data_IF_310225672339
#
_entry.id   IF_310225672339
#
_cell.length_a   1.000
_cell.length_b   1.000
_cell.length_c   1.000
_cell.angle_alpha   90.00
_cell.angle_beta   90.00
_cell.angle_gamma   90.00
#
_symmetry.space_group_name_H-M   'P 1'
#
loop_
_entity.id
_entity.type
_entity.pdbx_description
1 polymer ?
#
# COMPACT_ATOMS: atom_id res chain seq x y z
N UNK A 1 11.49 22.93 14.40
CA UNK A 1 10.12 23.69 14.14
C UNK A 1 9.78 22.41 12.77
N UNK A 2 9.64 21.19 13.30
CA UNK A 2 9.66 20.35 12.07
C UNK A 2 8.20 19.61 12.25
N UNK A 3 7.26 20.10 12.17
CA UNK A 3 5.61 19.28 12.18
C UNK A 3 4.67 20.34 11.01
N UNK A 4 5.42 20.47 10.10
CA UNK A 4 4.39 21.12 8.77
C UNK A 4 4.43 20.71 7.00
N UNK A 5 5.25 19.47 7.10
CA UNK A 5 5.34 18.61 5.32
C UNK A 5 4.98 17.31 5.62
N UNK A 6 3.65 17.16 6.76
CA UNK A 6 3.46 15.61 6.57
C UNK A 6 2.00 15.03 6.14
N UNK A 7 1.19 16.55 5.82
CA UNK A 7 0.02 16.27 6.38
C UNK A 7 -0.98 17.19 4.49
N UNK A 8 -0.20 16.96 3.97
CA UNK A 8 -0.55 17.65 2.45
C UNK A 8 -0.61 16.83 1.09
N UNK A 9 0.15 15.77 1.46
CA UNK A 9 0.11 14.31 0.09
C UNK A 9 -1.12 13.53 0.38
N UNK A 10 -2.14 13.50 1.48
CA UNK A 10 -3.17 12.87 1.03
C UNK A 10 -3.85 12.84 -0.27
N UNK A 11 -3.27 12.15 -1.40
CA UNK A 11 -3.33 11.85 -2.69
C UNK A 11 -4.45 11.12 -3.10
N UNK A 12 -5.66 11.05 -2.89
CA UNK A 12 -6.28 9.74 -2.55
C UNK A 12 -6.64 9.35 -4.06
N UNK A 13 -5.56 8.56 -4.61
CA UNK A 13 -5.43 7.82 -5.67
C UNK A 13 -4.37 6.83 -5.65
N UNK A 14 -4.72 5.65 -6.46
CA UNK A 14 -3.80 4.15 -6.22
C UNK A 14 -2.80 4.65 -6.49
N UNK A 15 -1.69 4.17 -5.59
CA UNK A 15 -0.45 4.16 -5.79
C UNK A 15 0.29 2.75 -6.24
N UNK A 16 0.94 2.52 -7.41
CA UNK A 16 1.65 1.43 -8.05
C UNK A 16 3.01 1.46 -6.60
N UNK A 17 3.13 0.22 -5.80
CA UNK A 17 4.17 0.01 -5.62
C UNK A 17 5.95 0.77 -5.55
N UNK A 18 6.27 0.83 -6.90
CA UNK A 18 7.45 1.62 -7.17
C UNK A 18 7.34 3.14 -7.41
N UNK A 19 5.78 3.40 -7.76
CA UNK A 19 5.71 5.32 -7.58
C UNK A 19 6.29 5.40 -5.96
N UNK A 20 5.30 4.46 -5.10
CA UNK A 20 5.71 4.45 -3.82
C UNK A 20 7.21 5.25 -3.17
N UNK A 21 7.63 4.06 -3.35
CA UNK A 21 9.56 3.79 -3.21
C UNK A 21 9.87 5.19 -3.82
N UNK A 22 9.76 5.31 -4.97
CA UNK A 22 10.21 6.77 -5.75
C UNK A 22 9.89 7.96 -4.67
N UNK A 23 8.74 8.11 -4.31
CA UNK A 23 8.31 9.63 -4.10
C UNK A 23 8.44 9.41 -2.38
N UNK A 24 8.58 8.34 -2.01
CA UNK A 24 9.29 8.39 -0.27
C UNK A 24 11.04 8.11 -0.39
N UNK A 25 11.53 8.21 -1.54
CA UNK A 25 13.04 8.31 -1.64
C UNK A 25 13.96 6.95 -1.30
N UNK A 26 12.95 5.87 -1.30
CA UNK A 26 13.11 4.94 -0.34
C UNK A 26 14.17 3.89 -1.20
N UNK A 27 15.01 3.36 -0.64
CA UNK A 27 15.30 2.16 -1.68
C UNK A 27 14.61 0.60 -1.70
N UNK A 28 14.77 -0.06 -2.53
CA UNK A 28 14.08 -1.26 -2.06
C UNK A 28 14.77 -2.43 -1.49
N UNK A 29 16.22 -1.91 -0.81
CA UNK A 29 16.99 -2.97 0.55
C UNK A 29 16.55 -1.96 1.51
N UNK A 30 15.94 -1.07 1.99
CA UNK A 30 15.04 -0.02 2.81
C UNK A 30 14.19 -0.92 3.16
N UNK A 31 13.02 -0.31 1.84
CA UNK A 31 11.77 -0.70 2.03
C UNK A 31 11.89 -2.57 2.41
N UNK A 32 12.84 -3.40 2.05
CA UNK A 32 12.92 -4.82 2.35
C UNK A 32 13.07 -5.01 3.99
N UNK A 33 14.18 -4.44 4.21
CA UNK A 33 14.23 -4.69 5.57
C UNK A 33 12.86 -3.96 6.53
N UNK A 34 12.30 -3.02 6.34
CA UNK A 34 11.37 -2.61 6.89
C UNK A 34 10.26 -3.62 6.82
N UNK A 35 10.36 -4.60 5.73
CA UNK A 35 8.57 -5.60 5.52
C UNK A 35 9.41 -6.69 6.21
N UNK A 36 11.01 -7.03 7.05
CA UNK A 36 11.25 -7.88 7.36
C UNK A 36 11.46 -9.34 6.09
N UNK A 37 11.90 -8.74 4.42
CA UNK A 37 12.02 -10.35 3.63
C UNK A 37 13.11 -9.51 2.86
N UNK A 38 13.63 -9.95 1.93
CA UNK A 38 14.58 -10.09 0.56
C UNK A 38 14.00 -8.76 -0.47
N UNK A 39 14.74 -7.96 -0.57
CA UNK A 39 15.65 -7.18 -1.72
C UNK A 39 15.11 -7.93 -3.21
N UNK A 40 15.75 -8.80 -3.44
CA UNK A 40 15.03 -9.56 -4.22
C UNK A 40 13.38 -10.21 -4.57
N UNK A 41 12.75 -10.53 -3.49
CA UNK A 41 11.04 -10.27 -3.56
C UNK A 41 10.63 -9.10 -3.97
N UNK A 42 11.46 -7.99 -3.25
CA UNK A 42 10.43 -6.66 -3.71
C UNK A 42 10.63 -6.26 -5.15
N UNK A 43 11.87 -6.84 -5.79
CA UNK A 43 11.88 -6.42 -6.95
C UNK A 43 11.51 -7.76 -7.99
N UNK A 44 10.75 -8.73 -7.28
CA UNK A 44 10.25 -9.74 -7.83
C UNK A 44 8.30 -9.09 -8.25
N UNK A 45 8.19 -8.49 -7.11
CA UNK A 45 7.32 -7.91 -7.13
C UNK A 45 7.15 -6.38 -7.76
N UNK A 46 7.69 -5.63 -7.75
CA UNK A 46 8.04 -4.48 -8.59
C UNK A 46 7.84 -4.68 -10.12
N UNK A 47 8.82 -5.91 -10.40
CA UNK A 47 8.36 -6.15 -11.95
C UNK A 47 7.62 -7.06 -12.46
N UNK A 48 6.32 -7.35 -11.37
CA UNK A 48 5.34 -8.28 -11.85
C UNK A 48 5.73 -9.62 -12.23
N UNK A 49 6.93 -10.06 -12.28
CA UNK A 49 7.33 -11.54 -11.80
C UNK A 49 6.76 -12.97 -11.04
N UNK A 50 6.09 -12.09 -10.16
CA UNK A 50 5.99 -12.94 -9.11
C UNK A 50 4.64 -11.85 -8.19
N UNK A 51 2.87 -12.32 -8.16
CA UNK A 51 2.60 -11.55 -8.05
C UNK A 51 2.47 -11.40 -5.71
N UNK A 52 2.19 -10.31 -5.13
CA UNK A 52 2.20 -10.04 -4.03
C UNK A 52 1.62 -11.14 -3.18
N UNK A 53 2.04 -12.03 -2.16
CA UNK A 53 0.92 -12.88 -1.75
C UNK A 53 0.16 -12.50 -0.27
N UNK A 54 -0.89 -12.51 -0.07
CA UNK A 54 -1.95 -11.65 0.36
C UNK A 54 -1.85 -11.37 1.73
N UNK A 55 -0.97 -12.21 2.66
CA UNK A 55 -0.28 -12.18 3.46
C UNK A 55 1.04 -10.86 3.72
N UNK A 56 1.75 -10.52 2.51
CA UNK A 56 2.01 -9.70 2.70
C UNK A 56 1.37 -8.00 1.96
N UNK A 57 0.11 -8.30 1.07
CA UNK A 57 -0.29 -7.27 1.02
C UNK A 57 -0.77 -6.45 2.19
N UNK A 58 -1.51 -7.21 3.44
CA UNK A 58 -2.03 -6.80 4.61
C UNK A 58 -0.38 -5.63 5.14
N UNK A 59 0.64 -6.59 5.12
CA UNK A 59 1.85 -5.79 5.95
C UNK A 59 2.30 -4.47 5.14
N UNK A 60 2.40 -4.48 3.66
CA UNK A 60 2.64 -3.44 2.80
C UNK A 60 1.46 -2.47 3.45
N UNK A 61 0.42 -2.30 3.21
CA UNK A 61 -0.77 -1.60 3.19
C UNK A 61 -0.30 -1.01 4.90
N UNK A 62 -0.19 -1.94 5.79
CA UNK A 62 0.30 -1.15 7.10
C UNK A 62 1.54 -0.27 7.24
N UNK A 63 2.58 -0.99 6.56
CA UNK A 63 3.84 -0.34 6.69
C UNK A 63 4.11 1.18 5.65
N UNK A 64 3.23 0.92 4.90
CA UNK A 64 2.36 2.01 3.75
C UNK A 64 1.76 3.66 4.61
N UNK A 65 1.14 2.80 5.37
CA UNK A 65 -0.32 3.73 6.07
C UNK A 65 -1.06 3.54 5.28
N UNK A 66 -1.68 2.88 4.27
CA UNK A 66 -2.70 3.07 3.71
C UNK A 66 -2.07 3.83 2.61
N UNK A 67 -1.20 4.12 2.03
CA UNK A 67 -0.59 4.59 0.81
C UNK A 67 -0.53 4.14 -0.67
N UNK A 68 -0.44 2.40 -0.45
CA UNK A 68 -0.66 1.14 -0.57
C UNK A 68 -1.42 0.72 -0.66
N UNK A 69 -2.62 0.08 -1.19
CA UNK A 69 -4.02 -0.69 -0.74
C UNK A 69 -3.64 -2.07 -1.38
N UNK A 70 -4.26 -3.09 -0.35
CA UNK A 70 -3.98 -4.46 -1.12
C UNK A 70 -4.80 -4.66 -2.67
N UNK A 71 -5.95 -3.44 -2.75
CA UNK A 71 -6.30 -3.72 -4.18
C UNK A 71 -5.68 -2.62 -5.37
N UNK A 72 -4.61 -2.07 -5.04
CA UNK A 72 -3.24 -1.92 -5.90
C UNK A 72 -2.42 -3.33 -6.31
N UNK A 73 -2.16 -3.81 -5.11
CA UNK A 73 -1.01 -4.81 -5.20
C UNK A 73 -1.48 -6.34 -6.20
N UNK A 74 -2.38 -6.33 -6.08
CA UNK A 74 -3.38 -7.67 -6.84
C UNK A 74 -4.86 -7.28 -7.83
N UNK A 75 -4.75 -7.84 -8.46
CA UNK A 75 -6.35 -7.81 -9.54
C UNK A 75 -7.25 -8.63 -8.69
N UNK A 76 -6.59 -9.67 -8.43
CA UNK A 76 -8.08 -10.85 -7.62
C UNK A 76 -8.29 -10.39 -6.44
N UNK A 77 -8.17 -8.95 -6.00
CA UNK A 77 -7.85 -8.83 -4.23
C UNK A 77 -9.23 -9.10 -4.38
N UNK A 78 -10.98 -8.85 -5.20
CA UNK A 78 -12.06 -9.09 -4.62
C UNK A 78 -12.51 -10.36 -4.28
N UNK A 79 -12.00 -11.94 -4.72
CA UNK A 79 -11.85 -13.06 -4.33
C UNK A 79 -11.10 -13.37 -2.89
N UNK A 80 -10.14 -12.64 -2.43
CA UNK A 80 -9.39 -12.79 -1.16
C UNK A 80 -10.07 -12.21 -0.34
N UNK A 81 -10.85 -10.53 -0.21
CA UNK A 81 -11.32 -9.84 0.75
C UNK A 81 -12.62 -9.29 0.31
N UNK A 82 -13.20 -10.59 0.19
CA UNK A 82 -14.97 -9.87 -0.35
C UNK A 82 -15.32 -8.68 0.52
N UNK A 83 -15.29 -8.21 1.82
CA UNK A 83 -15.36 -7.72 2.43
C UNK A 83 -15.22 -6.12 2.21
N UNK A 84 -14.05 -5.86 1.17
CA UNK A 84 -13.67 -4.53 0.77
C UNK A 84 -14.40 -3.99 0.27
N UNK A 85 -15.72 -4.48 -0.74
CA UNK A 85 -16.19 -4.56 -1.87
C UNK A 85 -17.31 -3.17 -1.23
N UNK A 86 -17.75 -3.77 -0.05
CA UNK A 86 -18.92 -3.21 0.66
C UNK A 86 -18.12 -2.17 1.72
N UNK A 87 -17.17 -2.21 2.21
CA UNK A 87 -16.33 -1.01 2.83
C UNK A 87 -16.23 0.73 2.30
N UNK A 88 -16.56 0.43 0.78
CA UNK A 88 -16.77 1.32 0.66
C UNK A 88 -17.57 2.65 -0.09
N UNK A 89 -18.81 1.67 1.04
CA UNK A 89 -19.70 3.07 1.26
C UNK A 89 -20.63 3.59 2.52
N UNK A 90 -19.44 3.35 3.27
CA UNK A 90 -20.12 3.32 5.23
C UNK A 90 -19.18 4.39 5.23
N UNK A 91 -18.53 5.28 5.00
CA UNK A 91 -17.53 6.32 5.18
C UNK A 91 -18.36 8.05 5.24
N UNK A 92 -19.47 7.79 4.40
CA UNK A 92 -19.96 8.95 4.30
C UNK A 92 -21.18 9.45 5.35
N UNK A 93 -21.46 8.48 5.93
CA UNK A 93 -22.97 8.20 7.17
C UNK A 93 -22.12 9.13 8.43
N UNK A 94 -21.27 8.94 8.77
CA UNK A 94 -20.31 8.98 10.41
C UNK A 94 -20.21 10.90 10.48
N UNK A 95 -20.33 11.99 9.77
CA UNK A 95 -20.16 13.27 9.80
C UNK A 95 -21.73 14.05 10.31
N UNK A 96 -22.52 12.94 10.37
CA UNK A 96 -24.07 14.29 10.52
C UNK A 96 -24.46 13.48 11.39
N UNK A 97 -23.97 14.02 12.73
CA UNK A 97 -24.61 13.96 14.19
C UNK A 97 -23.79 15.06 14.75
#
# INVERSE_FOLDING_TARGET
MALAFFLERCYIFPMNLASYLTEQKLTQAAFAELLGVSQGLIYQWLTGRRPVAADKCVVIERATNGAVTRRDLRSDWSAIWPELIEAGGQDKEARAI
#
